data_IF_659048122139
#
_entry.id   IF_659048122139
#
_cell.length_a   1.000
_cell.length_b   1.000
_cell.length_c   1.000
_cell.angle_alpha   90.00
_cell.angle_beta   90.00
_cell.angle_gamma   90.00
#
_symmetry.space_group_name_H-M   'P 1'
#
loop_
_entity.id
_entity.type
_entity.pdbx_description
1 polymer ?
#
# COMPACT_ATOMS: atom_id res chain seq x y z
N UNK A 1 -15.06 -10.42 -5.05
CA UNK A 1 -15.21 -9.11 -5.46
C UNK A 1 -14.14 -8.26 -5.59
N UNK A 2 -13.62 -7.49 -6.40
CA UNK A 2 -12.32 -7.36 -6.99
C UNK A 2 -12.28 -5.89 -5.83
N UNK A 3 -11.28 -6.08 -4.83
CA UNK A 3 -10.36 -4.27 -4.16
C UNK A 3 -9.92 -3.92 -5.45
N UNK A 4 -9.88 -2.49 -5.39
CA UNK A 4 -8.64 -2.17 -6.65
C UNK A 4 -8.20 -1.37 -5.31
N UNK A 5 -6.29 -1.50 -5.22
CA UNK A 5 -5.97 -1.01 -4.57
C UNK A 5 -4.62 0.46 -5.27
N UNK A 6 -4.88 1.09 -5.58
CA UNK A 6 -3.94 2.68 -6.29
C UNK A 6 -3.25 2.80 -5.13
N UNK A 7 -1.54 3.10 -6.09
CA UNK A 7 -0.38 3.04 -5.22
C UNK A 7 0.04 4.03 -6.52
N UNK A 8 1.19 5.23 -5.88
CA UNK A 8 1.98 5.96 -6.33
C UNK A 8 3.46 6.21 -4.98
N UNK A 9 4.75 6.33 -5.83
CA UNK A 9 5.60 6.44 -5.06
C UNK A 9 5.71 8.44 -5.02
N UNK A 10 5.90 8.75 -4.01
CA UNK A 10 6.67 10.35 -3.96
C UNK A 10 7.76 10.16 -4.02
N UNK A 11 7.91 11.00 -5.17
CA UNK A 11 9.09 10.54 -5.28
C UNK A 11 10.25 11.89 -4.64
N UNK A 12 9.55 13.54 -4.87
CA UNK A 12 9.85 14.30 -3.84
C UNK A 12 10.45 13.91 -2.34
N UNK A 13 9.81 13.02 -1.82
CA UNK A 13 9.78 12.66 -0.42
C UNK A 13 10.86 11.41 -0.31
N UNK A 14 11.29 11.06 -1.45
CA UNK A 14 11.76 9.58 -1.42
C UNK A 14 13.64 9.87 -1.83
N UNK A 15 14.46 9.39 -1.09
CA UNK A 15 15.45 8.83 -1.85
C UNK A 15 16.09 8.19 -1.61
N UNK A 16 16.79 7.05 -2.82
CA UNK A 16 17.19 5.85 -3.00
C UNK A 16 18.12 5.63 -1.73
N UNK A 17 17.94 4.32 -0.61
CA UNK A 17 17.39 3.17 -1.31
C UNK A 17 15.96 3.17 -0.62
N UNK A 18 15.50 4.44 -0.08
CA UNK A 18 14.39 4.54 1.34
C UNK A 18 12.75 5.45 -0.10
N UNK A 19 12.27 4.56 -0.27
CA UNK A 19 10.67 5.57 -1.30
C UNK A 19 9.59 5.47 -0.18
N UNK A 20 9.11 6.45 -0.31
CA UNK A 20 7.66 7.16 0.68
C UNK A 20 6.82 6.61 -0.44
N UNK A 21 5.70 5.59 0.08
CA UNK A 21 4.42 5.46 -0.91
C UNK A 21 3.14 5.93 -0.35
N UNK A 22 2.36 6.15 -1.32
CA UNK A 22 0.91 6.22 -0.80
C UNK A 22 -0.03 5.23 -1.67
N UNK A 23 -1.13 4.83 -0.84
CA UNK A 23 -1.43 3.80 -1.11
C UNK A 23 -3.31 4.17 -0.71
N UNK A 24 -4.38 3.38 -1.83
CA UNK A 24 -5.82 3.76 -1.43
C UNK A 24 -6.52 2.46 -1.89
N UNK A 25 -7.30 2.15 -0.91
CA UNK A 25 -7.84 0.65 -0.97
C UNK A 25 -9.88 1.17 -1.50
N UNK A 26 -10.05 0.22 -2.32
CA UNK A 26 -11.17 0.82 -2.42
C UNK A 26 -12.01 -0.69 -3.31
N UNK A 27 -13.39 -0.98 -2.84
CA UNK A 27 -14.27 -1.59 -2.75
C UNK A 27 -15.13 -1.42 -3.90
N UNK A 28 -15.25 -1.92 -4.90
CA UNK A 28 -16.18 -1.34 -5.98
C UNK A 28 -16.53 -0.03 -6.31
N UNK A 29 -15.54 0.78 -6.76
CA UNK A 29 -15.54 2.51 -6.22
C UNK A 29 -15.77 3.15 -5.03
N UNK A 30 -15.97 2.61 -3.87
CA UNK A 30 -16.40 2.64 -2.50
C UNK A 30 -14.92 2.96 -1.69
N UNK A 31 -14.51 4.29 -1.62
CA UNK A 31 -13.02 4.04 -1.10
C UNK A 31 -13.38 3.98 0.61
N UNK A 32 -12.19 2.76 0.78
CA UNK A 32 -11.81 1.83 2.21
C UNK A 32 -11.13 2.86 3.14
N UNK A 33 -9.96 3.21 2.87
CA UNK A 33 -9.16 4.22 3.25
C UNK A 33 -8.09 4.57 2.32
N UNK A 34 -6.90 4.98 3.35
CA UNK A 34 -5.71 5.23 2.78
C UNK A 34 -4.56 5.08 3.82
N UNK A 35 -3.20 5.38 3.34
CA UNK A 35 -2.41 5.21 4.13
C UNK A 35 -0.91 5.77 3.28
N UNK A 36 0.14 5.96 4.19
CA UNK A 36 1.70 5.82 3.70
C UNK A 36 2.56 5.32 4.31
N UNK A 37 3.31 4.81 3.52
CA UNK A 37 4.44 3.91 3.81
C UNK A 37 5.57 4.27 3.73
N UNK A 38 6.91 3.92 4.44
CA UNK A 38 8.26 4.21 3.57
C UNK A 38 8.76 2.43 3.46
N UNK A 39 9.20 2.08 2.16
CA UNK A 39 9.88 1.00 1.71
C UNK A 39 11.02 1.39 1.40
N UNK A 40 11.97 0.07 2.01
CA UNK A 40 13.66 0.44 1.94
C UNK A 40 13.90 -0.91 1.13
N UNK A 41 14.66 -0.33 -0.19
CA UNK A 41 14.41 -1.22 -1.33
C UNK A 41 15.30 -2.71 -0.86
N UNK A 42 16.67 -2.15 -0.30
CA UNK A 42 17.26 -3.06 0.45
C UNK A 42 17.61 -3.72 1.63
N UNK A 43 16.20 -3.39 2.45
CA UNK A 43 15.56 -4.32 3.31
C UNK A 43 15.46 -5.72 3.21
N UNK A 44 16.08 -6.23 3.87
CA UNK A 44 15.46 -7.89 4.11
C UNK A 44 14.36 -8.44 3.85
N UNK A 45 13.39 -6.85 4.82
CA UNK A 45 12.52 -7.03 5.19
C UNK A 45 11.39 -5.15 5.89
N UNK A 46 10.12 -5.31 5.07
CA UNK A 46 9.63 -3.73 5.10
C UNK A 46 8.62 -4.07 6.34
N UNK A 47 8.41 -3.71 7.35
CA UNK A 47 7.27 -3.83 8.38
C UNK A 47 6.37 -2.35 7.74
N UNK A 48 5.91 -3.46 6.49
CA UNK A 48 4.29 -2.22 6.22
C UNK A 48 3.42 -2.37 6.88
N UNK A 49 2.73 -1.84 8.14
CA UNK A 49 1.25 -2.17 9.28
C UNK A 49 0.50 -1.64 7.82
N UNK A 50 -0.26 -1.98 8.00
CA UNK A 50 -2.05 -1.79 7.56
C UNK A 50 -2.79 -1.46 8.15
N UNK A 51 -3.07 -0.05 8.71
CA UNK A 51 -4.00 0.08 9.69
C UNK A 51 -5.16 -0.75 9.62
N UNK A 52 -5.69 -0.90 11.50
CA UNK A 52 -6.85 -1.33 11.36
C UNK A 52 -8.10 -0.15 11.31
N UNK A 53 -8.36 0.44 11.88
CA UNK A 53 -9.01 1.65 10.96
C UNK A 53 -9.24 1.64 9.24
N UNK A 54 -8.48 0.70 8.41
CA UNK A 54 -8.91 0.79 7.26
C UNK A 54 -9.92 -0.71 7.18
N UNK A 55 -11.10 -0.35 6.90
CA UNK A 55 -12.17 -1.67 7.10
C UNK A 55 -13.24 -1.30 5.84
N UNK A 56 -13.85 -3.14 5.79
CA UNK A 56 -14.52 -3.35 4.78
C UNK A 56 -15.91 -2.57 5.16
N UNK A 57 -16.38 -2.44 4.06
CA UNK A 57 -18.16 -1.45 4.40
C UNK A 57 -18.85 -2.31 4.81
N UNK A 58 -18.84 -3.79 5.03
CA UNK A 58 -19.11 -3.99 6.28
C UNK A 58 -18.79 -3.59 7.83
N UNK A 59 -18.02 -2.95 7.59
CA UNK A 59 -16.74 -2.42 9.17
C UNK A 59 -16.40 -3.46 9.72
N UNK A 60 -16.31 -4.78 9.17
CA UNK A 60 -15.19 -5.66 9.11
C UNK A 60 -13.68 -5.19 8.79
N UNK A 61 -12.87 -5.82 9.83
CA UNK A 61 -11.28 -5.70 9.36
C UNK A 61 -10.88 -6.05 7.79
N UNK A 62 -10.29 -5.38 6.91
CA UNK A 62 -10.00 -5.95 5.81
C UNK A 62 -9.21 -7.47 5.51
N UNK A 63 -9.35 -8.47 4.99
CA UNK A 63 -9.14 -9.78 4.83
C UNK A 63 -7.15 -9.99 4.81
N UNK A 64 -6.98 -10.81 5.69
CA UNK A 64 -5.28 -10.94 5.24
C UNK A 64 -5.03 -10.59 4.15
N UNK A 65 -5.65 -11.28 3.07
CA UNK A 65 -5.15 -11.72 1.67
C UNK A 65 -4.92 -10.75 1.00
N UNK A 66 -6.27 -9.39 0.96
CA UNK A 66 -6.36 -8.00 0.81
C UNK A 66 -5.11 -7.08 1.50
N UNK A 67 -4.37 -7.52 2.79
CA UNK A 67 -3.73 -7.13 3.27
C UNK A 67 -2.46 -7.25 2.27
N UNK A 68 -2.11 -8.37 2.04
CA UNK A 68 -1.27 -8.97 1.58
C UNK A 68 -0.93 -8.58 -0.16
N UNK A 69 -2.12 -8.52 -0.62
CA UNK A 69 -2.12 -7.90 -1.69
C UNK A 69 -1.82 -6.32 -2.06
N UNK A 70 -2.02 -5.44 -0.69
CA UNK A 70 -1.61 -4.02 -0.93
C UNK A 70 -0.39 -4.22 -0.76
N UNK A 71 0.81 -4.71 0.36
CA UNK A 71 1.80 -4.73 0.62
C UNK A 71 2.82 -5.27 -1.03
N UNK A 72 2.04 -6.38 -1.91
CA UNK A 72 2.70 -6.43 -3.06
C UNK A 72 2.33 -5.64 -4.20
N UNK A 73 1.67 -4.87 -3.84
CA UNK A 73 1.58 -3.56 -4.92
C UNK A 73 1.98 -2.18 -4.71
N UNK A 74 2.30 -2.16 -2.91
CA UNK A 74 3.57 -1.39 -3.17
C UNK A 74 4.82 -1.91 -3.63
N UNK A 75 5.46 -2.87 -3.06
CA UNK A 75 6.67 -2.78 -3.93
C UNK A 75 6.69 -2.80 -5.01
N UNK A 76 5.64 -3.23 -5.65
CA UNK A 76 5.94 -3.59 -7.35
C UNK A 76 5.81 -2.09 -7.73
N UNK A 77 4.92 -1.38 -6.72
CA UNK A 77 5.19 0.41 -7.45
C UNK A 77 6.19 0.97 -7.56
N UNK A 78 7.16 0.36 -6.06
CA UNK A 78 8.57 1.41 -5.70
C UNK A 78 9.45 0.32 -6.98
N UNK A 79 9.37 -1.10 -7.72
CA UNK A 79 10.06 -1.23 -8.55
C UNK A 79 10.04 -0.81 -9.73
N UNK A 80 9.01 -0.56 -10.35
CA UNK A 80 8.26 0.04 -11.19
C UNK A 80 8.91 1.71 -11.59
N UNK A 81 9.20 2.36 -10.31
CA UNK A 81 9.36 3.75 -10.27
C UNK A 81 10.91 3.79 -10.14
N UNK A 82 11.75 2.95 -9.98
CA UNK A 82 13.21 2.90 -10.02
C UNK A 82 13.76 3.48 -11.87
N UNK A 83 14.60 4.11 -11.90
CA UNK A 83 14.88 4.62 -13.68
C UNK A 83 15.60 3.33 -14.01
#
# INVERSE_FOLDING_TARGET
MPYNILTRVEKELSVDPSYVVRYQVFDNDTFLGDGVVQYHRLASHNDISIPDSIKTRGGNPLPPDLKEQIKEKIKKTVIEALP
#
